data_IF_777819372302
#
_entry.id   IF_777819372302
#
_cell.length_a   1.000
_cell.length_b   1.000
_cell.length_c   1.000
_cell.angle_alpha   90.00
_cell.angle_beta   90.00
_cell.angle_gamma   90.00
#
_symmetry.space_group_name_H-M   'P 1'
#
loop_
_entity.id
_entity.type
_entity.pdbx_description
1 polymer ?
#
# COMPACT_ATOMS: atom_id res chain seq x y z
N UNK A 1 -20.75 -15.44 -14.03
CA UNK A 1 -21.06 -14.16 -13.46
C UNK A 1 -21.17 -13.98 -11.86
N UNK A 2 -21.71 -14.18 -11.31
CA UNK A 2 -21.69 -13.66 -9.31
C UNK A 2 -19.97 -13.94 -9.15
N UNK A 3 -19.82 -15.03 -9.55
CA UNK A 3 -18.06 -15.70 -9.26
C UNK A 3 -16.90 -14.82 -9.91
N UNK A 4 -17.28 -14.73 -11.32
CA UNK A 4 -16.44 -13.68 -11.84
C UNK A 4 -16.44 -12.51 -11.78
N UNK A 5 -17.41 -11.73 -11.01
CA UNK A 5 -17.45 -10.31 -10.44
C UNK A 5 -16.72 -10.25 -9.26
N UNK A 6 -17.19 -10.96 -8.75
CA UNK A 6 -16.14 -11.32 -7.28
C UNK A 6 -15.14 -10.92 -7.11
N UNK A 7 -14.58 -11.79 -7.79
CA UNK A 7 -13.14 -11.95 -8.64
C UNK A 7 -12.20 -10.49 -9.48
N UNK A 8 -12.96 -10.29 -10.09
CA UNK A 8 -12.95 -8.83 -10.60
C UNK A 8 -13.01 -7.82 -9.85
N UNK A 9 -13.62 -7.51 -8.85
CA UNK A 9 -13.66 -6.91 -7.73
C UNK A 9 -12.77 -7.03 -6.58
N UNK A 10 -12.39 -8.42 -6.14
CA UNK A 10 -11.30 -8.57 -5.45
C UNK A 10 -9.67 -8.09 -6.02
N UNK A 11 -9.65 -8.35 -7.38
CA UNK A 11 -8.02 -7.70 -8.00
C UNK A 11 -8.30 -6.22 -8.03
N UNK A 12 -9.67 -5.47 -8.47
CA UNK A 12 -9.40 -4.32 -8.49
C UNK A 12 -9.09 -3.48 -7.44
N UNK A 13 -10.03 -4.47 -5.82
CA UNK A 13 -9.27 -3.78 -4.55
C UNK A 13 -8.04 -4.12 -3.90
N UNK A 14 -7.26 -5.23 -4.14
CA UNK A 14 -5.30 -5.34 -4.20
C UNK A 14 -5.03 -4.62 -5.32
N UNK A 15 -5.02 -4.62 -6.38
CA UNK A 15 -4.58 -3.02 -7.00
C UNK A 15 -4.86 -1.90 -5.93
N UNK A 16 -6.06 -1.56 -6.20
CA UNK A 16 -5.93 -0.18 -5.49
C UNK A 16 -5.21 -0.26 -3.99
N UNK A 17 -4.95 -1.19 -3.56
CA UNK A 17 -4.68 -1.04 -1.87
C UNK A 17 -3.13 -1.10 -2.09
N UNK A 18 -2.26 -1.66 -3.37
CA UNK A 18 -1.38 -2.10 -3.91
C UNK A 18 -1.01 -0.84 -4.03
N UNK A 19 -1.22 0.32 -4.43
CA UNK A 19 -1.24 1.43 -5.27
C UNK A 19 -0.72 2.12 -4.21
N UNK A 20 -1.91 2.23 -3.30
CA UNK A 20 -2.05 3.22 -1.66
C UNK A 20 -0.75 2.81 -1.12
N UNK A 21 -0.53 1.29 -0.84
CA UNK A 21 0.51 1.12 0.18
C UNK A 21 2.00 1.88 -0.15
N UNK A 22 2.09 1.93 -1.54
CA UNK A 22 3.46 1.83 -2.26
C UNK A 22 3.82 3.54 -2.24
N UNK A 23 2.55 4.06 -2.21
CA UNK A 23 2.59 5.83 -2.33
C UNK A 23 3.17 6.23 -0.60
N UNK A 24 2.62 5.34 0.24
CA UNK A 24 2.82 5.37 1.70
C UNK A 24 4.08 4.88 1.95
N UNK A 25 4.69 4.45 1.72
CA UNK A 25 5.98 3.54 1.29
C UNK A 25 7.08 4.14 0.98
N UNK A 26 7.01 4.68 -0.22
CA UNK A 26 7.84 5.65 -0.96
C UNK A 26 8.13 7.14 -0.07
N UNK A 27 6.54 7.68 0.31
CA UNK A 27 6.81 8.92 0.81
C UNK A 27 7.40 8.36 2.77
N UNK A 28 7.24 7.43 3.35
CA UNK A 28 7.90 7.43 4.31
C UNK A 28 9.03 7.37 4.50
N UNK A 29 9.91 6.48 3.19
CA UNK A 29 11.71 6.83 2.75
C UNK A 29 12.04 7.85 2.57
N UNK A 30 11.49 9.03 2.34
CA UNK A 30 12.08 9.97 1.44
C UNK A 30 11.58 11.60 2.28
N UNK A 31 10.73 10.90 3.29
CA UNK A 31 10.47 11.91 4.34
C UNK A 31 11.48 11.82 5.85
N UNK A 32 12.28 10.36 5.40
CA UNK A 32 13.35 9.76 6.68
C UNK A 32 14.11 10.08 6.46
N UNK A 33 14.79 10.86 4.99
CA UNK A 33 16.06 10.96 4.63
C UNK A 33 16.25 12.40 3.62
N UNK A 34 15.44 12.78 3.55
CA UNK A 34 15.39 14.48 2.98
C UNK A 34 14.99 15.33 3.89
N UNK A 35 15.89 16.55 3.72
CA UNK A 35 15.30 17.89 4.26
C UNK A 35 13.52 18.13 3.82
N UNK A 36 12.81 18.67 4.68
CA UNK A 36 11.57 18.80 4.71
C UNK A 36 10.97 19.43 3.66
N UNK A 37 11.40 20.62 2.96
CA UNK A 37 11.24 21.42 1.23
C UNK A 37 11.93 20.52 0.27
N UNK A 38 13.05 19.41 0.22
CA UNK A 38 13.16 18.59 -0.89
C UNK A 38 12.23 17.58 -0.66
N UNK A 39 12.12 17.14 0.66
CA UNK A 39 11.20 16.25 0.58
C UNK A 39 9.85 16.06 -0.26
N UNK A 40 9.31 16.92 0.04
CA UNK A 40 7.92 17.74 -0.56
C UNK A 40 8.08 17.27 -2.14
N UNK A 41 8.84 18.36 -2.79
CA UNK A 41 9.35 18.09 -4.16
C UNK A 41 9.51 16.36 -4.80
N UNK A 42 10.39 15.94 -3.83
CA UNK A 42 10.76 14.41 -4.61
C UNK A 42 9.73 13.68 -4.56
N UNK A 43 8.50 13.75 -3.46
CA UNK A 43 7.46 13.06 -3.47
C UNK A 43 6.32 13.06 -4.55
N UNK A 44 6.52 14.95 -5.05
CA UNK A 44 5.49 15.69 -6.02
C UNK A 44 5.88 14.72 -7.42
N UNK A 45 7.55 14.84 -7.51
CA UNK A 45 7.94 14.48 -8.58
C UNK A 45 7.58 12.58 -8.66
N UNK A 46 8.07 11.91 -7.42
CA UNK A 46 7.68 10.13 -7.59
C UNK A 46 6.54 9.62 -8.15
N UNK A 47 5.53 10.61 -6.92
CA UNK A 47 3.96 10.09 -7.50
C UNK A 47 3.38 10.54 -8.76
N UNK A 48 4.41 11.27 -9.51
CA UNK A 48 3.96 12.34 -10.84
C UNK A 48 2.72 13.21 -10.11
N UNK A 49 2.99 13.87 -9.50
CA UNK A 49 1.71 14.79 -8.64
C UNK A 49 1.96 16.20 -9.52
N UNK A 50 3.12 16.44 -10.37
CA UNK A 50 3.50 18.16 -10.90
C UNK A 50 1.99 18.75 -11.81
N UNK A 51 1.13 18.08 -12.38
CA UNK A 51 0.20 18.58 -12.62
C UNK A 51 -1.07 18.73 -11.59
N UNK A 52 -1.15 18.44 -11.13
CA UNK A 52 -1.92 18.56 -9.68
C UNK A 52 -2.04 20.08 -9.51
N UNK A 53 -3.11 20.93 -9.13
CA UNK A 53 -3.34 21.72 -8.57
C UNK A 53 -2.85 21.82 -7.29
N UNK A 54 -1.83 23.31 -6.50
CA UNK A 54 -1.65 23.32 -5.15
C UNK A 54 -2.36 22.89 -3.99
N UNK A 55 -3.76 23.33 -4.19
CA UNK A 55 -4.25 22.74 -3.00
C UNK A 55 -4.43 21.16 -2.98
N UNK A 56 -4.43 20.35 -3.89
CA UNK A 56 -4.51 18.91 -4.02
C UNK A 56 -3.60 18.44 -3.74
N UNK A 57 -2.19 18.43 -4.27
CA UNK A 57 -0.90 18.54 -3.68
C UNK A 57 -0.83 18.56 -2.71
N UNK A 58 -1.25 19.85 -1.52
CA UNK A 58 -1.00 20.39 0.24
C UNK A 58 -1.68 19.14 0.98
N UNK A 59 -3.53 18.24 -0.24
CA UNK A 59 -3.94 17.32 0.73
C UNK A 59 -2.87 16.04 0.64
N UNK A 60 -2.63 15.68 -0.37
CA UNK A 60 -2.59 14.47 -0.77
C UNK A 60 -0.68 14.25 0.40
N UNK A 61 -0.25 15.53 0.14
CA UNK A 61 1.46 15.48 1.35
C UNK A 61 0.60 15.42 2.62
N UNK A 62 -0.06 16.14 2.72
CA UNK A 62 -0.68 16.11 4.08
C UNK A 62 -0.87 15.08 4.51
N UNK A 63 -1.65 14.11 3.93
CA UNK A 63 -2.49 12.75 4.26
C UNK A 63 -1.15 12.07 4.18
N UNK A 64 -0.36 11.77 3.49
CA UNK A 64 0.99 10.64 3.15
C UNK A 64 1.87 11.34 4.50
N UNK A 65 2.19 12.66 4.84
CA UNK A 65 2.57 12.73 5.83
C UNK A 65 2.36 12.23 7.14
N UNK A 66 1.05 12.08 7.50
CA UNK A 66 0.09 11.41 8.59
C UNK A 66 0.16 9.91 8.65
N UNK A 67 -0.28 9.50 7.36
CA UNK A 67 -0.07 8.06 6.99
C UNK A 67 1.39 7.39 7.31
N UNK A 68 2.36 8.23 6.96
CA UNK A 68 3.92 7.46 6.58
C UNK A 68 4.60 7.38 8.46
N UNK A 69 3.69 8.34 9.88
CA UNK A 69 3.57 7.77 10.79
C UNK A 69 3.21 7.20 11.32
N UNK A 70 2.26 6.56 10.80
CA UNK A 70 0.95 5.54 11.28
C UNK A 70 2.08 3.79 11.50
N UNK A 71 2.80 3.88 10.13
CA UNK A 71 3.28 2.48 10.20
C UNK A 71 5.17 2.70 10.30
N UNK A 72 5.27 1.55 10.39
CA UNK A 72 7.41 1.89 10.62
C UNK A 72 7.59 0.73 8.95
N UNK A 73 8.58 1.29 8.52
CA UNK A 73 9.26 0.82 7.33
C UNK A 73 9.35 -0.56 6.98
N UNK A 74 9.15 -1.00 8.01
CA UNK A 74 9.14 -3.24 8.03
C UNK A 74 7.67 -3.22 8.22
N UNK A 75 6.56 -2.61 8.68
CA UNK A 75 5.11 -3.09 8.23
C UNK A 75 4.75 -2.60 7.14
N UNK A 76 5.04 -1.42 6.52
CA UNK A 76 5.06 -0.91 5.17
C UNK A 76 5.74 -2.11 4.02
N UNK A 77 6.51 -2.29 4.31
CA UNK A 77 7.63 -3.55 3.66
C UNK A 77 6.79 -4.21 3.34
N UNK A 78 6.56 -5.39 4.35
CA UNK A 78 5.76 -6.54 4.50
C UNK A 78 4.31 -6.33 4.08
N UNK A 79 3.21 -5.00 4.35
CA UNK A 79 2.23 -5.19 3.41
C UNK A 79 2.37 -5.41 2.18
N UNK A 80 3.09 -4.21 1.54
CA UNK A 80 3.29 -4.37 0.59
C UNK A 80 3.97 -5.85 -0.42
N UNK A 81 4.28 -6.65 0.14
CA UNK A 81 4.90 -7.65 -0.39
C UNK A 81 4.09 -8.47 -0.47
N UNK A 82 2.96 -8.45 0.73
CA UNK A 82 1.89 -9.50 0.86
C UNK A 82 0.64 -9.27 -0.33
N UNK A 83 0.30 -7.97 -0.40
CA UNK A 83 -0.76 -7.58 -1.55
C UNK A 83 -0.27 -8.12 -2.89
N UNK A 84 1.46 -7.99 -2.95
CA UNK A 84 1.78 -8.78 -3.93
C UNK A 84 1.65 -9.78 -4.35
N UNK A 85 1.82 -10.87 -3.45
CA UNK A 85 1.50 -11.98 -3.25
C UNK A 85 0.16 -12.48 -3.30
N UNK A 86 -1.22 -11.93 -2.73
CA UNK A 86 -2.64 -11.91 -3.14
C UNK A 86 -2.51 -11.42 -4.11
N UNK A 87 -1.99 -10.69 -4.46
CA UNK A 87 -2.53 -10.29 -6.48
C UNK A 87 -2.10 -11.09 -7.58
N UNK A 88 -0.65 -11.95 -7.47
CA UNK A 88 -0.74 -13.11 -8.15
C UNK A 88 -1.34 -14.12 -7.92
N UNK A 89 -1.62 -14.96 -6.46
CA UNK A 89 -2.48 -16.02 -6.22
C UNK A 89 -4.17 -15.79 -6.54
N UNK A 90 -4.40 -14.33 -6.68
CA UNK A 90 -5.37 -14.77 -7.26
C UNK A 90 -5.83 -14.18 -8.56
N UNK A 91 -4.58 -14.04 -9.07
CA UNK A 91 -4.74 -14.00 -10.75
C UNK A 91 -4.24 -15.66 -11.30
N UNK A 92 -3.83 -16.74 -10.61
CA UNK A 92 -2.96 -17.91 -11.20
C UNK A 92 -4.02 -19.13 -10.50
N UNK A 93 -4.49 -19.14 -9.62
CA UNK A 93 -5.22 -20.29 -9.14
C UNK A 93 -7.33 -20.23 -8.94
N UNK A 94 -7.73 -21.08 -9.17
CA UNK A 94 -9.15 -21.65 -8.02
C UNK A 94 -8.65 -22.06 -7.10
N UNK A 95 -9.57 -21.11 -6.20
CA UNK A 95 -9.81 -20.79 -5.01
C UNK A 95 -9.91 -22.33 -3.95
N UNK A 96 -8.88 -22.90 -3.46
CA UNK A 96 -9.53 -24.11 -1.96
C UNK A 96 -9.03 -23.96 -0.40
N UNK A 97 -9.69 -24.36 -0.01
CA UNK A 97 -9.85 -24.07 1.80
C UNK A 97 -7.93 -23.74 2.53
N UNK A 98 -6.89 -23.86 1.46
CA UNK A 98 -5.38 -23.59 1.72
C UNK A 98 -5.33 -22.17 1.82
N UNK A 99 -5.78 -21.28 1.00
CA UNK A 99 -5.91 -19.91 0.71
C UNK A 99 -6.25 -19.27 2.24
N UNK A 100 -7.07 -20.04 2.96
CA UNK A 100 -8.23 -19.03 4.29
C UNK A 100 -6.43 -19.10 4.70
N UNK A 101 -6.06 -20.08 4.99
CA UNK A 101 -5.63 -20.53 6.40
C UNK A 101 -3.86 -19.68 6.12
N UNK A 102 -3.22 -19.64 4.81
CA UNK A 102 -2.36 -18.91 4.67
C UNK A 102 -2.73 -17.45 4.65
N UNK A 103 -3.80 -16.59 4.67
CA UNK A 103 -4.25 -15.38 4.88
C UNK A 103 -4.03 -15.01 6.03
N UNK A 104 -4.48 -16.24 6.89
CA UNK A 104 -4.88 -15.97 8.32
C UNK A 104 -3.61 -15.67 8.97
N UNK A 105 -2.64 -16.84 8.73
CA UNK A 105 -1.05 -16.62 9.06
C UNK A 105 -0.60 -15.39 8.62
N UNK A 106 -0.80 -15.11 7.71
CA UNK A 106 -0.29 -13.81 7.64
C UNK A 106 -0.50 -12.65 7.79
N UNK A 107 -1.83 -12.48 8.18
CA UNK A 107 -2.65 -11.13 9.17
C UNK A 107 -2.30 -11.16 10.40
N UNK A 108 -1.82 -12.65 11.16
CA UNK A 108 -1.51 -12.84 12.24
C UNK A 108 0.18 -12.24 12.40
N UNK A 109 0.66 -12.61 12.16
CA UNK A 109 2.03 -11.40 11.53
C UNK A 109 2.06 -10.31 11.56
N UNK A 110 0.60 -9.67 10.56
CA UNK A 110 0.82 -8.39 10.71
C UNK A 110 0.62 -7.64 11.80
N UNK A 111 -0.43 -8.32 12.52
CA UNK A 111 -1.09 -8.12 14.08
C UNK A 111 -0.14 -7.84 15.15
N UNK A 112 0.83 -9.04 15.09
CA UNK A 112 2.39 -9.34 15.60
C UNK A 112 3.07 -7.96 15.43
N UNK A 113 3.76 -7.36 14.41
CA UNK A 113 4.08 -6.00 13.72
C UNK A 113 3.31 -4.93 14.08
N UNK A 114 2.07 -4.69 14.26
CA UNK A 114 1.65 -3.74 14.67
C UNK A 114 1.37 -3.51 15.94
N UNK A 115 1.54 -4.70 16.62
CA UNK A 115 1.74 -4.52 18.49
C UNK A 115 2.69 -4.28 19.05
N UNK A 116 3.69 -4.41 17.98
CA UNK A 116 5.45 -3.89 18.87
C UNK A 116 5.61 -2.50 18.49
#
# INVERSE_FOLDING_TARGET
RAYEDSQGHLLSFLSAFLNRTDEVRKASIILKNSNPENAEREIVRILKMEHFSENRKRFVLGRLRRESHLFTQEVLEYVYSFIIELNIRAKSSPIKDEKNLYFLEKMEKLFMMLSN
#
